data_IF_697853279934
#
_entry.id   IF_697853279934
#
_cell.length_a   1.000
_cell.length_b   1.000
_cell.length_c   1.000
_cell.angle_alpha   90.00
_cell.angle_beta   90.00
_cell.angle_gamma   90.00
#
_symmetry.space_group_name_H-M   'P 1'
#
loop_
_entity.id
_entity.type
_entity.pdbx_description
1 polymer ?
#
# COMPACT_ATOMS: atom_id res chain seq x y z
N UNK A 1 -54.22 -57.83 70.03
CA UNK A 1 -54.38 -58.66 68.72
C UNK A 1 -53.71 -57.61 67.74
N UNK A 2 -52.66 -58.36 66.75
CA UNK A 2 -52.58 -57.49 65.81
C UNK A 2 -51.26 -56.93 65.23
N UNK A 3 -50.16 -56.59 65.13
CA UNK A 3 -49.54 -57.25 64.36
C UNK A 3 -48.15 -56.35 64.50
N UNK A 4 -46.82 -56.56 64.83
CA UNK A 4 -45.71 -56.87 64.81
C UNK A 4 -45.51 -56.52 62.60
N UNK A 5 -44.16 -55.75 62.23
CA UNK A 5 -44.47 -55.24 60.93
C UNK A 5 -42.83 -54.68 61.03
N UNK A 6 -41.69 -55.38 60.52
CA UNK A 6 -40.24 -54.85 60.31
C UNK A 6 -40.22 -53.65 59.29
N UNK A 7 -39.07 -53.05 59.57
CA UNK A 7 -38.76 -52.25 58.24
C UNK A 7 -37.00 -52.05 58.33
N UNK A 8 -36.60 -52.44 57.55
CA UNK A 8 -34.82 -52.64 57.32
C UNK A 8 -34.42 -51.09 56.98
N UNK A 9 -33.18 -51.02 57.74
CA UNK A 9 -32.24 -49.51 57.37
C UNK A 9 -32.13 -49.69 55.96
N UNK A 10 -32.09 -48.03 55.19
CA UNK A 10 -31.62 -48.03 53.80
C UNK A 10 -30.75 -46.77 54.29
N UNK A 11 -29.67 -46.70 53.88
CA UNK A 11 -28.84 -45.48 54.05
C UNK A 11 -28.65 -44.93 52.54
N UNK A 12 -29.64 -43.35 52.55
CA UNK A 12 -29.72 -42.61 51.51
C UNK A 12 -28.27 -41.74 51.32
N UNK A 13 -27.56 -42.32 49.75
CA UNK A 13 -26.73 -41.49 49.70
C UNK A 13 -26.78 -40.33 48.63
N UNK A 14 -26.11 -39.20 49.21
CA UNK A 14 -26.67 -37.76 48.94
C UNK A 14 -25.51 -37.57 47.83
N UNK A 15 -26.57 -37.42 46.51
CA UNK A 15 -25.57 -37.04 45.44
C UNK A 15 -25.59 -35.44 45.52
N UNK A 16 -24.23 -34.97 44.80
CA UNK A 16 -24.16 -33.24 44.74
C UNK A 16 -24.27 -33.13 43.45
N UNK A 17 -25.42 -32.32 43.23
CA UNK A 17 -25.11 -32.18 41.52
C UNK A 17 -24.77 -30.35 41.58
N UNK A 18 -23.69 -30.50 40.99
CA UNK A 18 -22.47 -28.74 40.61
C UNK A 18 -23.74 -28.02 39.62
N UNK A 19 -23.94 -27.13 39.90
CA UNK A 19 -25.03 -26.55 38.58
C UNK A 19 -23.77 -25.80 38.03
N UNK A 20 -23.01 -26.03 37.22
CA UNK A 20 -22.26 -24.81 36.51
C UNK A 20 -22.81 -23.97 35.41
N UNK A 21 -23.10 -22.62 35.86
CA UNK A 21 -23.59 -21.54 35.17
C UNK A 21 -22.62 -21.31 34.27
N UNK A 22 -22.95 -21.57 33.01
CA UNK A 22 -22.08 -20.87 31.71
C UNK A 22 -22.15 -19.64 31.93
N UNK A 23 -21.36 -18.99 32.62
CA UNK A 23 -20.92 -17.27 32.22
C UNK A 23 -20.41 -17.15 30.57
N UNK A 24 -21.49 -16.61 29.65
CA UNK A 24 -20.96 -16.56 28.37
C UNK A 24 -19.64 -14.96 28.54
N UNK A 25 -18.67 -15.55 28.03
CA UNK A 25 -17.59 -14.74 28.15
C UNK A 25 -17.87 -13.80 26.99
N UNK A 26 -17.37 -12.49 26.78
CA UNK A 26 -17.85 -11.44 25.77
C UNK A 26 -16.87 -12.26 24.97
N UNK A 27 -17.10 -12.82 23.68
CA UNK A 27 -16.44 -12.84 22.93
C UNK A 27 -15.86 -11.83 22.56
N UNK A 28 -14.68 -11.70 22.57
CA UNK A 28 -13.70 -10.77 22.02
C UNK A 28 -13.58 -10.66 20.60
N UNK A 29 -14.60 -10.30 19.90
CA UNK A 29 -14.24 -10.22 18.40
C UNK A 29 -13.19 -9.11 18.46
N UNK A 30 -12.34 -9.74 17.65
CA UNK A 30 -10.87 -9.47 17.10
C UNK A 30 -11.39 -8.68 16.16
N UNK A 31 -11.36 -7.16 16.15
CA UNK A 31 -11.37 -5.80 15.49
C UNK A 31 -10.62 -6.84 14.15
N UNK A 32 -11.40 -6.48 12.80
CA UNK A 32 -10.24 -6.96 11.89
C UNK A 32 -10.76 -5.88 11.27
N UNK A 33 -9.34 -4.70 11.89
CA UNK A 33 -9.03 -3.81 11.64
C UNK A 33 -6.90 -3.98 11.16
N UNK A 34 -6.79 -5.49 10.91
CA UNK A 34 -5.47 -5.59 9.89
C UNK A 34 -5.90 -6.91 8.95
N UNK A 35 -6.88 -6.40 8.34
CA UNK A 35 -7.02 -6.76 6.86
C UNK A 35 -5.96 -7.16 6.00
N UNK A 36 -5.87 -8.52 5.36
CA UNK A 36 -5.04 -8.73 4.08
C UNK A 36 -4.42 -7.39 3.68
N UNK A 37 -3.20 -6.64 4.49
CA UNK A 37 -2.50 -5.17 3.79
C UNK A 37 -2.36 -5.33 2.51
N UNK A 38 -2.68 -6.48 1.92
CA UNK A 38 -2.06 -7.21 0.28
C UNK A 38 -3.35 -6.75 -0.42
N UNK A 39 -4.73 -7.09 -0.13
CA UNK A 39 -5.80 -7.54 -0.49
C UNK A 39 -5.64 -6.90 -1.77
N UNK A 40 -5.76 -7.77 -3.14
CA UNK A 40 -6.29 -7.59 -4.54
C UNK A 40 -4.74 -7.78 -4.78
N UNK A 41 -4.01 -7.51 -4.47
CA UNK A 41 -2.70 -7.64 -5.08
C UNK A 41 -2.01 -9.00 -4.88
N UNK A 42 -2.31 -9.48 -3.42
CA UNK A 42 -1.59 -10.70 -2.88
C UNK A 42 0.27 -10.90 -3.02
N UNK A 43 0.39 -11.21 -1.48
CA UNK A 43 1.84 -10.64 -1.02
C UNK A 43 3.07 -11.06 -2.10
N UNK A 44 2.43 -12.49 -2.70
CA UNK A 44 3.56 -12.92 -3.27
C UNK A 44 3.50 -12.32 -4.90
N UNK A 45 3.05 -11.84 -5.47
CA UNK A 45 2.96 -10.73 -6.44
C UNK A 45 3.10 -9.68 -6.18
N UNK A 46 3.25 -9.07 -4.76
CA UNK A 46 3.77 -7.69 -4.29
C UNK A 46 5.66 -7.23 -4.45
N UNK A 47 6.07 -9.18 -4.20
CA UNK A 47 7.07 -9.20 -3.71
C UNK A 47 8.13 -9.60 -5.16
N UNK A 48 7.13 -9.85 -5.81
CA UNK A 48 7.33 -9.77 -7.62
C UNK A 48 7.74 -8.54 -8.22
N UNK A 49 6.65 -8.10 -8.20
CA UNK A 49 6.88 -6.24 -8.08
C UNK A 49 8.26 -5.34 -7.52
N UNK A 50 8.62 -6.02 -6.44
CA UNK A 50 9.63 -5.69 -5.88
C UNK A 50 10.75 -5.94 -6.16
N UNK A 51 10.98 -6.94 -6.61
CA UNK A 51 11.92 -8.08 -7.38
C UNK A 51 12.19 -7.63 -8.63
N UNK A 52 11.33 -6.93 -9.86
CA UNK A 52 11.33 -6.14 -11.10
C UNK A 52 11.78 -4.95 -10.75
N UNK A 53 11.63 -4.33 -9.97
CA UNK A 53 11.64 -2.67 -9.67
C UNK A 53 13.43 -2.86 -9.40
N UNK A 54 13.81 -3.83 -8.37
CA UNK A 54 15.12 -4.02 -8.44
C UNK A 54 16.14 -4.67 -9.12
N UNK A 55 15.49 -4.99 -9.98
CA UNK A 55 16.41 -4.99 -11.43
C UNK A 55 16.58 -4.01 -12.27
N UNK A 56 15.05 -3.38 -12.44
CA UNK A 56 15.39 -1.68 -13.53
C UNK A 56 16.30 -1.08 -12.51
N UNK A 57 16.50 -0.66 -10.82
CA UNK A 57 16.95 0.08 -10.31
C UNK A 57 18.61 0.04 -10.39
N UNK A 58 19.21 -1.38 -10.67
CA UNK A 58 20.61 -1.99 -11.01
C UNK A 58 20.99 -1.47 -12.58
N UNK A 59 19.71 -0.91 -13.38
CA UNK A 59 20.08 -0.92 -14.42
C UNK A 59 19.82 0.91 -15.14
N UNK A 60 19.10 1.43 -14.12
CA UNK A 60 18.70 2.91 -14.31
C UNK A 60 19.99 3.15 -13.95
N UNK A 61 20.84 4.48 -14.69
CA UNK A 61 22.17 5.16 -14.51
C UNK A 61 21.80 6.60 -13.04
N UNK A 62 22.12 6.92 -12.15
CA UNK A 62 21.75 7.41 -11.32
C UNK A 62 22.92 8.31 -11.61
N UNK A 63 22.01 10.09 -11.80
CA UNK A 63 22.83 11.12 -11.95
C UNK A 63 22.84 11.82 -10.58
N UNK A 64 22.55 11.57 -10.05
CA UNK A 64 22.98 12.21 -8.75
C UNK A 64 24.05 11.29 -7.82
N UNK A 65 24.23 10.47 -7.70
CA UNK A 65 25.59 9.72 -7.30
C UNK A 65 26.65 9.14 -8.11
N UNK A 66 26.14 9.48 -9.96
CA UNK A 66 27.24 9.05 -11.08
C UNK A 66 27.46 8.08 -11.35
N UNK A 67 26.87 6.78 -10.51
CA UNK A 67 26.76 5.63 -10.67
C UNK A 67 26.02 4.67 -12.06
N UNK A 68 26.60 3.68 -12.60
CA UNK A 68 25.19 2.90 -13.25
C UNK A 68 24.29 2.56 -13.05
N UNK A 69 24.24 2.53 -11.37
CA UNK A 69 22.90 1.95 -11.02
C UNK A 69 22.32 2.78 -9.59
N UNK A 70 21.01 2.66 -9.27
CA UNK A 70 20.54 3.83 -8.68
C UNK A 70 20.36 2.83 -7.40
N UNK A 71 20.02 3.82 -6.07
CA UNK A 71 20.19 3.08 -4.78
C UNK A 71 18.21 3.44 -4.09
N UNK A 72 17.61 2.87 -4.19
CA UNK A 72 15.97 2.75 -3.97
C UNK A 72 15.83 2.34 -2.71
N UNK A 73 14.76 2.84 -2.20
CA UNK A 73 13.74 2.59 -0.84
C UNK A 73 12.30 2.09 -1.87
N UNK A 74 11.42 1.31 -1.61
CA UNK A 74 10.40 0.56 -2.72
C UNK A 74 9.30 0.28 -2.05
N UNK A 75 8.43 1.01 -1.64
CA UNK A 75 7.11 0.32 -1.34
C UNK A 75 5.95 -0.19 -2.06
N UNK A 76 5.02 -0.73 -1.88
CA UNK A 76 3.91 -1.27 -2.29
C UNK A 76 2.46 -1.15 -1.06
N UNK A 77 1.90 -0.23 -1.63
CA UNK A 77 0.20 0.16 -0.66
C UNK A 77 -0.91 -0.92 -1.33
N UNK A 78 -1.51 -1.36 -0.78
CA UNK A 78 -2.67 -2.34 -1.20
C UNK A 78 -3.66 -0.68 -1.31
N UNK A 79 -5.26 -1.36 -1.65
CA UNK A 79 -5.97 -0.21 -1.80
C UNK A 79 -6.80 -0.02 -0.92
N UNK A 80 -6.65 -0.80 0.55
CA UNK A 80 -6.79 0.10 1.86
C UNK A 80 -5.86 1.16 2.01
N UNK A 81 -4.95 1.73 1.34
CA UNK A 81 -4.05 2.65 1.90
C UNK A 81 -2.87 2.20 2.57
N UNK A 82 -2.95 1.15 3.34
CA UNK A 82 -1.84 0.37 4.50
C UNK A 82 -0.50 -0.41 3.61
N UNK A 83 0.46 0.13 4.21
CA UNK A 83 1.44 -0.45 4.02
C UNK A 83 1.62 -2.06 3.56
N UNK A 84 1.59 -2.48 2.55
CA UNK A 84 1.95 -3.95 1.96
C UNK A 84 2.80 -5.23 2.18
N UNK A 85 3.71 -4.37 1.36
CA UNK A 85 5.75 -4.46 1.54
C UNK A 85 6.44 -3.82 1.14
N UNK A 86 7.54 -3.64 1.99
CA UNK A 86 8.44 -2.57 1.39
C UNK A 86 9.92 -3.53 1.07
N UNK A 87 11.12 -3.13 0.77
CA UNK A 87 12.39 -3.31 0.69
C UNK A 87 13.36 -2.17 -0.06
N UNK A 88 14.50 -2.74 -0.23
CA UNK A 88 15.54 -1.67 -0.73
C UNK A 88 16.41 -2.31 -1.82
N UNK A 89 17.01 -1.74 -2.67
CA UNK A 89 17.76 -2.24 -3.50
C UNK A 89 19.53 -2.06 -2.98
N UNK A 90 19.64 -1.18 -1.41
CA UNK A 90 21.03 -1.06 -1.57
C UNK A 90 21.20 -0.89 0.18
N UNK A 91 21.79 -1.10 1.01
CA UNK A 91 21.93 -0.77 2.26
C UNK A 91 22.21 0.83 2.93
N UNK A 92 22.45 1.29 1.50
CA UNK A 92 22.91 2.84 1.40
C UNK A 92 21.87 3.86 0.87
N UNK A 93 21.22 3.01 0.59
CA UNK A 93 19.89 4.01 0.18
C UNK A 93 19.27 4.85 1.12
N UNK A 94 19.21 5.63 0.98
CA UNK A 94 18.44 7.16 1.90
C UNK A 94 17.53 6.84 2.59
N UNK A 95 17.83 6.86 3.91
CA UNK A 95 16.58 6.99 5.22
C UNK A 95 15.60 7.68 5.13
N UNK A 96 16.16 8.80 4.79
CA UNK A 96 14.83 9.75 4.57
C UNK A 96 13.47 9.40 3.27
N UNK A 97 14.14 8.29 2.38
CA UNK A 97 13.49 7.86 1.21
C UNK A 97 12.83 6.35 2.12
N UNK A 98 12.87 5.96 3.03
CA UNK A 98 11.65 5.65 3.42
C UNK A 98 10.16 5.87 3.62
N UNK A 99 9.94 6.79 4.31
CA UNK A 99 8.58 7.63 4.06
C UNK A 99 7.56 8.34 3.00
N UNK A 100 9.32 8.67 2.07
CA UNK A 100 8.88 8.86 0.62
C UNK A 100 8.36 7.77 -0.59
N UNK A 101 9.27 6.95 0.23
CA UNK A 101 8.00 5.67 -0.98
C UNK A 101 6.88 5.31 -0.42
N UNK A 102 7.24 5.33 0.78
CA UNK A 102 5.40 5.05 1.25
C UNK A 102 4.36 5.91 0.88
N UNK A 103 4.92 7.63 0.95
CA UNK A 103 4.02 8.35 0.50
C UNK A 103 3.54 8.48 -0.60
N UNK A 104 4.51 8.04 -2.11
CA UNK A 104 4.57 8.06 -2.76
C UNK A 104 3.59 6.90 -3.39
N UNK A 105 3.87 5.94 -2.81
CA UNK A 105 2.63 4.49 -3.06
C UNK A 105 1.06 4.76 -2.89
N UNK A 106 1.31 5.64 -1.39
CA UNK A 106 -0.20 6.07 -1.02
C UNK A 106 -0.81 7.20 -1.79
N UNK A 107 -0.12 8.10 -2.52
CA UNK A 107 0.00 9.28 -3.24
C UNK A 107 -1.11 8.28 -4.57
N UNK A 108 -0.64 7.89 -5.17
CA UNK A 108 -1.23 6.93 -5.82
C UNK A 108 -2.34 6.52 -5.90
N UNK A 109 -2.11 5.76 -4.96
CA UNK A 109 -4.05 4.64 -4.45
C UNK A 109 -5.05 5.31 -4.39
N UNK A 110 -4.50 6.66 -3.49
CA UNK A 110 -5.70 7.68 -2.65
C UNK A 110 -6.13 8.17 -3.52
N UNK A 111 -5.57 8.77 -4.91
CA UNK A 111 -5.67 9.87 -5.71
C UNK A 111 -6.61 9.05 -7.36
N UNK A 112 -6.11 7.50 -7.05
CA UNK A 112 -6.55 6.72 -8.49
C UNK A 112 -8.13 5.86 -8.12
N UNK A 113 -8.77 5.86 -8.93
CA UNK A 113 -10.12 5.28 -9.08
C UNK A 113 -9.84 3.43 -10.30
N UNK A 114 -11.03 3.31 -10.73
CA UNK A 114 -11.13 2.22 -11.72
C UNK A 114 -11.83 2.86 -12.90
N UNK A 115 -11.83 4.26 -12.99
CA UNK A 115 -11.80 4.86 -13.73
C UNK A 115 -10.76 5.99 -14.32
N UNK A 116 -10.31 6.44 -13.60
CA UNK A 116 -8.90 7.10 -13.69
C UNK A 116 -7.65 7.31 -12.71
N UNK A 117 -6.78 7.13 -13.39
CA UNK A 117 -5.44 6.64 -12.98
C UNK A 117 -4.33 8.24 -12.73
N UNK A 118 -4.28 8.47 -11.30
CA UNK A 118 -3.35 9.40 -11.18
C UNK A 118 -1.90 8.90 -10.46
N UNK A 119 -0.79 9.34 -10.72
CA UNK A 119 0.56 8.85 -10.49
C UNK A 119 0.58 10.04 -9.59
N UNK A 120 1.68 9.66 -8.53
CA UNK A 120 2.06 11.02 -7.32
C UNK A 120 2.81 12.25 -8.64
N UNK A 121 3.47 11.79 -9.83
CA UNK A 121 3.57 12.99 -10.50
C UNK A 121 2.50 14.01 -11.07
N UNK A 122 1.39 13.16 -11.40
CA UNK A 122 0.08 14.05 -11.45
C UNK A 122 -0.52 14.73 -10.65
N UNK A 123 -0.60 14.06 -9.40
CA UNK A 123 -0.86 15.03 -8.30
C UNK A 123 0.24 16.04 -8.39
N UNK A 124 1.29 16.28 -8.29
CA UNK A 124 2.14 17.23 -8.11
C UNK A 124 1.90 17.77 -9.34
N UNK A 125 1.97 17.88 -10.31
CA UNK A 125 1.24 19.11 -10.90
C UNK A 125 -0.20 19.44 -11.18
N UNK A 126 -0.90 19.32 -9.98
CA UNK A 126 -2.15 19.57 -9.72
C UNK A 126 -1.96 20.19 -8.64
N UNK A 127 -0.53 20.31 -8.01
CA UNK A 127 -0.24 21.12 -6.16
C UNK A 127 0.63 22.16 -6.28
N UNK A 128 0.98 22.27 -7.91
CA UNK A 128 2.42 23.61 -7.76
C UNK A 128 1.49 25.02 -7.35
N UNK A 129 2.62 25.85 -7.09
CA UNK A 129 2.52 27.34 -7.02
C UNK A 129 2.96 28.08 -7.94
N UNK A 130 3.45 27.77 -9.37
CA UNK A 130 3.78 28.32 -10.56
C UNK A 130 2.74 27.69 -11.62
N UNK A 131 1.43 29.17 -11.62
CA UNK A 131 1.15 28.78 -12.97
C UNK A 131 2.26 29.61 -14.19
N UNK A 132 2.40 29.46 -15.26
CA UNK A 132 1.75 28.41 -16.41
C UNK A 132 2.77 26.96 -16.84
N UNK A 133 2.09 26.15 -17.59
CA UNK A 133 2.87 25.12 -18.01
C UNK A 133 2.24 23.71 -17.97
N UNK A 134 1.28 24.05 -17.63
CA UNK A 134 0.51 22.74 -16.76
C UNK A 134 -0.25 22.14 -18.23
N UNK A 135 0.06 21.00 -18.81
CA UNK A 135 -1.63 20.59 -19.87
C UNK A 135 -2.63 20.27 -19.55
N UNK A 136 -2.34 20.27 -18.10
CA UNK A 136 -4.16 20.18 -17.14
C UNK A 136 -5.33 21.10 -17.73
N UNK A 137 -6.19 20.66 -18.50
CA UNK A 137 -7.28 21.82 -18.56
C UNK A 137 -7.48 22.62 -17.21
N UNK A 138 -7.73 23.97 -18.20
CA UNK A 138 -7.69 25.14 -17.26
C UNK A 138 -9.09 25.07 -16.15
N UNK A 139 -9.96 24.35 -16.32
CA UNK A 139 -11.52 24.17 -15.80
C UNK A 139 -11.20 23.38 -14.60
N UNK A 140 -10.16 22.51 -14.66
CA UNK A 140 -9.86 21.59 -13.31
C UNK A 140 -9.51 22.43 -12.20
N UNK A 141 -10.50 23.40 -11.70
CA UNK A 141 -10.21 24.30 -10.08
C UNK A 141 -9.55 25.56 -10.64
N UNK A 142 -10.82 26.71 -10.90
CA UNK A 142 -10.01 28.22 -11.27
C UNK A 142 -9.44 29.15 -9.77
N UNK A 143 -8.29 28.45 -10.10
CA UNK A 143 -7.09 29.26 -8.78
C UNK A 143 -6.09 30.07 -10.53
N UNK A 144 -6.89 31.21 -9.78
CA UNK A 144 -5.76 32.40 -10.21
C UNK A 144 -4.62 32.40 -9.93
N UNK A 145 -4.11 32.08 -10.79
CA UNK A 145 -2.28 31.61 -10.49
C UNK A 145 -1.58 31.10 -9.47
N UNK A 146 -2.67 29.56 -8.68
CA UNK A 146 -2.07 28.56 -8.18
C UNK A 146 -2.74 27.61 -8.81
N UNK A 147 -2.00 26.13 -8.76
CA UNK A 147 -2.38 25.01 -8.66
C UNK A 147 -3.69 24.61 -7.98
N UNK A 148 -4.63 24.19 -8.28
CA UNK A 148 -5.98 23.52 -7.95
C UNK A 148 -6.18 23.13 -6.75
N UNK A 149 -4.91 22.33 -5.92
CA UNK A 149 -4.66 21.79 -5.16
C UNK A 149 -3.41 22.42 -4.68
N UNK A 150 -3.10 23.61 -4.70
CA UNK A 150 -1.54 23.93 -3.70
C UNK A 150 -2.19 23.30 -2.22
N UNK A 151 -1.20 23.11 -1.59
CA UNK A 151 -0.93 22.74 -0.02
C UNK A 151 -1.47 20.84 -0.19
N UNK A 152 -2.28 20.46 -1.13
CA UNK A 152 -2.35 18.94 -1.20
C UNK A 152 -1.32 17.62 -0.04
N UNK A 153 -0.59 18.50 -0.20
CA UNK A 153 1.07 17.82 0.64
C UNK A 153 0.66 17.88 2.51
N UNK A 154 -0.09 18.58 2.87
CA UNK A 154 -0.06 18.87 4.21
C UNK A 154 -1.40 17.94 4.65
N UNK A 155 -2.12 17.25 3.73
CA UNK A 155 -2.95 16.38 4.24
C UNK A 155 -2.71 14.80 4.49
N UNK A 156 -3.71 13.92 4.85
CA UNK A 156 -3.07 12.92 5.62
C UNK A 156 -2.03 12.19 6.23
N UNK A 157 -1.40 13.05 6.73
CA UNK A 157 -0.24 12.87 7.85
C UNK A 157 -0.54 11.80 8.70
N UNK A 158 -1.82 11.75 9.31
CA UNK A 158 -2.33 10.39 10.20
C UNK A 158 -1.85 9.16 9.47
N UNK A 159 -2.00 8.84 8.31
CA UNK A 159 -1.73 7.73 7.64
C UNK A 159 -0.41 7.82 6.65
N UNK A 160 0.10 7.81 5.44
CA UNK A 160 1.42 7.70 4.72
C UNK A 160 1.95 8.88 4.21
N UNK A 161 0.80 10.53 4.63
CA UNK A 161 1.50 11.85 3.97
C UNK A 161 1.16 11.39 2.24
N UNK A 162 1.14 12.67 1.75
CA UNK A 162 1.03 12.63 0.30
C UNK A 162 2.54 13.25 -0.07
N UNK A 163 2.56 12.49 -0.74
CA UNK A 163 4.12 13.60 -1.95
C UNK A 163 3.69 13.43 -3.49
N UNK A 164 4.15 15.22 -3.54
CA UNK A 164 3.68 15.78 -4.91
C UNK A 164 4.99 15.54 -5.69
N UNK A 165 5.71 14.94 -5.72
CA UNK A 165 6.40 14.37 -6.81
C UNK A 165 6.47 13.47 -7.42
N UNK A 166 6.84 12.96 -8.64
CA UNK A 166 6.96 11.74 -8.98
C UNK A 166 7.95 10.66 -8.28
N UNK A 167 7.52 9.32 -8.77
CA UNK A 167 7.87 7.72 -8.38
C UNK A 167 6.94 7.33 -7.45
N UNK A 168 5.37 7.47 -7.43
CA UNK A 168 4.24 6.44 -6.96
C UNK A 168 3.40 6.47 -8.18
N UNK A 169 2.96 5.10 -8.51
CA UNK A 169 2.67 4.58 -9.82
C UNK A 169 1.44 3.47 -9.45
N UNK A 170 0.12 3.99 -9.36
CA UNK A 170 -1.33 2.82 -9.32
C UNK A 170 -0.53 1.47 -10.12
N UNK A 171 -1.38 0.23 -9.35
CA UNK A 171 -1.30 -1.04 -9.64
C UNK A 171 -2.80 -1.55 -10.24
N UNK A 172 -2.71 -2.13 -11.14
CA UNK A 172 -4.24 -2.74 -11.46
C UNK A 172 -4.28 -4.11 -11.83
N UNK A 173 -5.91 -4.61 -11.26
CA UNK A 173 -5.95 -6.19 -12.14
C UNK A 173 -6.78 -5.77 -12.88
N UNK A 174 -6.91 -5.68 -14.41
CA UNK A 174 -7.59 -5.48 -15.48
C UNK A 174 -7.82 -4.08 -15.02
N UNK A 175 -9.03 -3.49 -15.03
CA UNK A 175 -9.60 -2.08 -14.78
C UNK A 175 -9.33 -1.77 -13.73
N UNK A 176 -9.87 -3.11 -12.38
CA UNK A 176 -9.26 -2.44 -11.16
C UNK A 176 -8.60 -2.33 -10.58
N UNK A 177 -8.20 -1.08 -9.88
CA UNK A 177 -7.43 -0.76 -8.66
C UNK A 177 -7.04 -1.66 -8.03
N UNK A 178 -5.79 -1.94 -7.52
CA UNK A 178 -5.44 -3.38 -6.16
C UNK A 178 -4.67 -2.45 -5.61
N UNK A 179 -3.77 -1.51 -6.31
CA UNK A 179 -2.78 -0.38 -4.93
C UNK A 179 -2.00 0.42 -5.68
N UNK A 180 -0.72 0.18 -5.01
CA UNK A 180 0.38 1.22 -5.87
C UNK A 180 1.67 0.74 -5.20
N UNK A 181 2.76 1.08 -6.18
CA UNK A 181 4.13 1.13 -5.56
C UNK A 181 4.80 2.81 -5.69
N UNK A 182 4.99 2.92 -4.94
CA UNK A 182 6.42 3.94 -4.63
C UNK A 182 8.05 3.70 -4.53
N UNK A 183 8.57 4.47 -5.11
CA UNK A 183 10.14 4.39 -5.58
C UNK A 183 11.01 6.06 -5.04
N UNK A 184 11.82 5.98 -4.12
CA UNK A 184 12.25 7.03 -3.92
C UNK A 184 14.11 6.49 -3.43
N UNK A 185 14.90 7.18 -3.76
CA UNK A 185 16.40 7.11 -3.70
C UNK A 185 17.38 8.07 -4.59
N UNK A 186 16.97 8.72 -5.61
CA UNK A 186 17.65 9.15 -6.90
C UNK A 186 16.59 10.43 -7.30
N UNK A 187 16.84 11.09 -8.82
CA UNK A 187 16.26 11.99 -9.31
C UNK A 187 14.46 11.45 -9.52
N UNK A 188 13.73 12.31 -9.64
CA UNK A 188 12.07 11.56 -9.99
C UNK A 188 12.29 11.14 -11.05
N UNK A 189 12.65 11.30 -12.42
CA UNK A 189 12.65 10.53 -13.21
C UNK A 189 13.02 9.01 -13.51
N UNK A 190 13.95 8.90 -12.46
CA UNK A 190 14.84 7.79 -12.30
C UNK A 190 13.75 7.15 -11.17
N UNK A 191 13.20 7.51 -9.77
CA UNK A 191 12.14 6.50 -9.26
C UNK A 191 10.49 6.48 -9.87
N UNK A 192 10.69 7.17 -11.12
CA UNK A 192 9.10 6.98 -11.51
C UNK A 192 9.80 5.82 -12.30
N UNK A 193 10.64 6.07 -13.09
CA UNK A 193 11.01 5.12 -13.86
C UNK A 193 11.35 3.52 -13.29
N UNK A 194 12.07 3.76 -12.18
CA UNK A 194 11.82 2.19 -11.08
C UNK A 194 10.55 1.66 -10.77
N UNK A 195 10.18 2.50 -10.29
CA UNK A 195 8.33 2.47 -10.01
C UNK A 195 7.39 1.59 -11.42
N UNK A 196 7.77 2.42 -12.36
CA UNK A 196 6.73 1.96 -13.58
C UNK A 196 7.38 0.43 -13.91
N UNK A 197 8.79 0.06 -14.02
CA UNK A 197 9.53 -1.05 -14.71
C UNK A 197 9.01 -1.87 -13.71
N UNK A 198 8.77 -1.79 -12.83
CA UNK A 198 9.02 -3.21 -11.36
C UNK A 198 7.74 -3.75 -11.61
N UNK A 199 6.76 -2.83 -12.11
CA UNK A 199 5.04 -3.19 -12.78
C UNK A 199 5.31 -4.36 -13.60
N UNK A 200 5.86 -3.70 -14.74
CA UNK A 200 6.08 -3.86 -15.97
C UNK A 200 6.75 -5.40 -16.00
N UNK A 201 7.95 -5.47 -15.54
CA UNK A 201 8.91 -6.69 -15.48
C UNK A 201 8.17 -8.04 -14.50
N UNK A 202 7.48 -7.58 -13.30
CA UNK A 202 6.43 -8.86 -12.60
C UNK A 202 5.08 -8.98 -13.67
N UNK A 203 4.86 -8.44 -14.34
CA UNK A 203 3.53 -8.31 -15.45
C UNK A 203 3.05 -9.80 -16.00
N UNK A 204 4.38 -10.82 -16.30
CA UNK A 204 4.05 -11.86 -16.56
C UNK A 204 3.70 -12.95 -15.28
N UNK A 205 4.12 -13.04 -14.45
CA UNK A 205 3.68 -13.48 -13.14
C UNK A 205 2.72 -13.40 -12.08
N UNK A 206 2.51 -11.83 -12.20
CA UNK A 206 1.60 -11.38 -11.36
C UNK A 206 0.20 -11.13 -12.00
N UNK A 207 0.16 -10.89 -13.44
CA UNK A 207 -0.95 -10.45 -14.19
C UNK A 207 -1.29 -8.98 -13.88
N UNK A 208 -0.54 -8.56 -13.27
CA UNK A 208 -0.73 -6.55 -13.02
C UNK A 208 -0.29 -5.54 -14.01
N UNK A 209 -0.63 -4.46 -13.65
CA UNK A 209 -0.06 -3.58 -14.94
C UNK A 209 -0.42 -2.54 -14.43
N UNK A 210 0.37 -1.39 -14.99
CA UNK A 210 -0.03 0.11 -14.86
C UNK A 210 -0.29 1.12 -16.26
N UNK A 211 -1.28 1.84 -16.02
CA UNK A 211 -1.08 2.32 -17.61
C UNK A 211 -0.17 2.96 -17.78
N UNK A 212 1.11 3.68 -17.13
CA UNK A 212 1.92 4.70 -17.20
C UNK A 212 3.13 4.11 -18.29
N UNK A 213 3.80 4.66 -18.85
CA UNK A 213 4.65 4.38 -19.74
C UNK A 213 6.09 5.35 -19.23
N UNK A 214 7.04 4.11 -18.69
CA UNK A 214 8.49 4.20 -18.14
C UNK A 214 8.70 6.67 -18.82
N UNK A 215 9.20 7.27 -17.96
CA UNK A 215 9.98 8.76 -18.46
C UNK A 215 11.33 8.44 -19.04
N UNK A 216 12.61 7.41 -18.92
CA UNK A 216 13.46 7.22 -19.60
C UNK A 216 13.88 5.83 -20.52
N UNK A 217 14.56 5.97 -20.97
CA UNK A 217 14.70 5.56 -22.65
C UNK A 217 15.56 4.52 -22.33
N UNK A 218 16.27 4.41 -21.12
CA UNK A 218 16.42 3.14 -20.69
C UNK A 218 15.18 1.92 -20.24
N UNK A 219 15.48 0.62 -20.58
CA UNK A 219 14.19 -0.54 -20.88
C UNK A 219 13.85 -1.00 -19.39
N UNK A 220 12.81 -1.03 -19.60
CA UNK A 220 12.35 -2.21 -18.06
C UNK A 220 13.52 -3.35 -17.73
N UNK A 221 14.11 -4.15 -18.77
CA UNK A 221 14.31 -5.33 -18.85
C UNK A 221 16.13 -5.30 -18.64
#
# INVERSE_FOLDING_TARGET
MRTSRSMWQLHSVVLFTALLALGALPSVVASAEDGNKCDGIGKSAALAIIEGAKVAAGVTPSPIRGTPSTQMRIAIVGRGGKLCVEDTTSSDAWLGSISIARGKAFTAVAFSSNQNSLSSRIVGLLARQDGPGSSVPTDIGTDAGVAPLFGIGDSNRDRLGIITFAGGVPIYNGSTLVGAIGVSGDGVDEDEQVAICGVINASAISGLTTPFAPPLASPCQ
#
